data_IF_199653216164
#
_entry.id   IF_199653216164
#
_cell.length_a   1.000
_cell.length_b   1.000
_cell.length_c   1.000
_cell.angle_alpha   90.00
_cell.angle_beta   90.00
_cell.angle_gamma   90.00
#
_symmetry.space_group_name_H-M   'P 1'
#
loop_
_entity.id
_entity.type
_entity.pdbx_description
1 polymer ?
#
# COMPACT_ATOMS: atom_id res chain seq x y z
N UNK A 1 -30.51 -4.47 13.50
CA UNK A 1 -29.86 -4.85 12.39
C UNK A 1 -28.17 -4.78 12.75
N UNK A 2 -27.39 -5.04 12.08
CA UNK A 2 -26.03 -5.59 11.87
C UNK A 2 -25.49 -4.42 12.05
N UNK A 3 -24.85 -3.80 13.12
CA UNK A 3 -23.66 -2.47 12.59
C UNK A 3 -22.59 -2.84 12.51
N UNK A 4 -21.83 -2.24 11.75
CA UNK A 4 -20.34 -2.38 10.59
C UNK A 4 -19.67 -1.54 10.71
N UNK A 5 -18.87 -0.90 11.85
CA UNK A 5 -17.93 0.14 11.23
C UNK A 5 -16.16 -0.26 10.84
N UNK A 6 -16.12 1.29 9.76
CA UNK A 6 -14.53 0.62 9.54
C UNK A 6 -13.91 2.19 10.18
N UNK A 7 -13.42 1.79 11.43
CA UNK A 7 -12.36 2.48 12.12
C UNK A 7 -11.02 3.43 11.46
N UNK A 8 -11.05 4.34 11.14
CA UNK A 8 -10.25 5.01 10.37
C UNK A 8 -9.04 5.53 11.30
N UNK A 9 -7.76 5.30 10.78
CA UNK A 9 -6.57 5.90 11.97
C UNK A 9 -6.03 7.00 10.88
N UNK A 10 -5.96 6.82 9.33
CA UNK A 10 -5.61 7.68 8.37
C UNK A 10 -6.87 7.86 7.09
N UNK A 11 -6.48 8.99 6.54
CA UNK A 11 -7.83 8.95 5.49
C UNK A 11 -7.85 8.04 4.03
N UNK A 12 -6.33 7.83 4.25
CA UNK A 12 -5.86 6.63 3.24
C UNK A 12 -6.32 5.34 3.10
N UNK A 13 -7.32 4.96 4.41
CA UNK A 13 -7.56 3.71 4.72
C UNK A 13 -9.11 3.62 4.14
N UNK A 14 -9.45 4.98 3.77
CA UNK A 14 -10.85 4.46 3.18
C UNK A 14 -11.13 3.83 1.92
N UNK A 15 -9.72 4.26 0.83
CA UNK A 15 -9.85 3.47 -0.19
C UNK A 15 -9.66 1.85 -0.32
N UNK A 16 -9.61 1.26 0.60
CA UNK A 16 -9.28 0.28 1.49
C UNK A 16 -10.45 -0.75 1.27
N UNK A 17 -11.74 0.11 2.37
CA UNK A 17 -12.80 -0.34 2.95
C UNK A 17 -14.06 0.06 2.01
N UNK A 18 -13.91 0.89 0.82
CA UNK A 18 -14.90 1.35 -0.21
C UNK A 18 -15.76 0.12 -0.26
N UNK A 19 -15.70 -1.29 -1.05
CA UNK A 19 -16.05 -2.47 -1.69
C UNK A 19 -16.59 -3.01 -0.69
N UNK A 20 -15.73 -3.34 0.68
CA UNK A 20 -16.53 -4.21 2.08
C UNK A 20 -18.09 -2.93 2.20
N UNK A 21 -17.72 -1.76 2.29
CA UNK A 21 -19.08 -0.70 2.63
C UNK A 21 -19.94 -0.87 1.48
N UNK A 22 -19.57 -0.80 0.61
CA UNK A 22 -21.15 -1.24 -0.65
C UNK A 22 -21.35 -2.46 -0.32
N UNK A 23 -20.57 -3.72 -1.00
CA UNK A 23 -21.37 -5.11 -0.43
C UNK A 23 -22.34 -4.74 0.72
N UNK A 24 -21.64 -4.75 1.73
CA UNK A 24 -22.50 -4.97 3.43
C UNK A 24 -23.63 -3.76 3.22
N UNK A 25 -23.58 -2.51 2.88
CA UNK A 25 -24.80 -1.86 2.57
C UNK A 25 -26.12 -2.81 1.35
N UNK A 26 -25.41 -3.27 0.30
CA UNK A 26 -26.44 -3.89 -0.41
C UNK A 26 -26.87 -4.85 -0.13
N UNK A 27 -26.46 -5.83 1.27
CA UNK A 27 -27.13 -6.37 1.98
C UNK A 27 -27.84 -6.23 2.94
N UNK A 28 -27.95 -5.14 2.87
CA UNK A 28 -28.95 -4.28 4.22
C UNK A 28 -28.43 -4.45 5.41
N UNK A 29 -26.98 -4.53 5.51
CA UNK A 29 -26.17 -4.09 6.77
C UNK A 29 -25.59 -2.87 6.92
N UNK A 30 -25.94 -2.25 8.35
CA UNK A 30 -25.87 -0.66 8.39
C UNK A 30 -23.91 -0.58 8.62
N UNK A 31 -23.62 -0.79 7.74
CA UNK A 31 -22.01 -0.32 7.26
C UNK A 31 -21.70 0.99 7.03
N UNK A 32 -20.89 1.55 8.07
CA UNK A 32 -20.35 3.39 8.00
C UNK A 32 -19.00 3.15 8.29
N UNK A 33 -18.27 4.20 8.22
CA UNK A 33 -16.85 5.11 8.33
C UNK A 33 -17.08 5.55 9.60
N UNK A 34 -16.09 5.32 10.54
CA UNK A 34 -15.50 6.81 11.65
C UNK A 34 -14.12 6.94 11.74
N UNK A 35 -14.77 8.20 11.55
CA UNK A 35 -13.44 9.57 11.79
C UNK A 35 -13.34 10.59 13.04
N UNK A 36 -12.76 9.92 14.46
CA UNK A 36 -12.35 10.31 15.28
C UNK A 36 -11.84 11.53 15.45
N UNK A 37 -12.26 12.73 15.82
CA UNK A 37 -11.33 14.18 15.14
C UNK A 37 -9.80 14.08 16.21
N UNK A 38 -9.38 12.67 16.83
CA UNK A 38 -8.38 12.70 17.98
C UNK A 38 -8.02 11.46 17.76
N UNK A 39 -8.49 10.71 16.96
CA UNK A 39 -7.63 9.39 16.48
C UNK A 39 -5.99 9.55 16.18
N UNK A 40 -5.31 8.71 16.57
CA UNK A 40 -4.03 8.95 17.03
C UNK A 40 -3.38 7.57 16.06
N UNK A 41 -2.41 7.99 15.01
CA UNK A 41 -2.19 6.79 14.15
C UNK A 41 -1.07 5.87 15.19
N UNK A 42 -0.66 4.50 15.15
CA UNK A 42 0.38 3.83 15.76
C UNK A 42 1.58 4.21 15.99
N UNK A 43 1.74 5.19 15.07
CA UNK A 43 3.48 5.86 15.04
C UNK A 43 3.12 7.12 15.62
N UNK A 44 1.98 7.48 16.43
CA UNK A 44 1.57 8.71 16.86
C UNK A 44 0.94 10.37 15.89
N UNK A 45 1.30 9.86 15.13
CA UNK A 45 0.51 10.52 14.26
C UNK A 45 -0.85 10.94 13.99
N UNK A 46 -1.83 11.94 13.98
CA UNK A 46 -3.07 11.79 14.35
C UNK A 46 -3.97 11.75 12.57
N UNK A 47 -5.01 11.08 12.62
CA UNK A 47 -5.73 11.15 12.11
C UNK A 47 -5.82 12.68 11.10
N UNK A 48 -5.52 12.70 9.92
CA UNK A 48 -5.95 14.01 8.95
C UNK A 48 -7.06 14.05 8.96
N UNK A 49 -8.00 14.24 10.00
CA UNK A 49 -9.85 14.23 9.96
C UNK A 49 -10.03 15.25 8.31
N UNK A 50 -9.62 16.52 8.76
CA UNK A 50 -10.31 17.37 7.60
C UNK A 50 -10.40 16.30 6.41
N UNK A 51 -8.97 15.90 6.17
CA UNK A 51 -9.02 15.31 4.56
C UNK A 51 -9.96 14.23 4.50
N UNK A 52 -10.23 13.69 5.88
CA UNK A 52 -10.87 12.06 5.91
C UNK A 52 -12.16 12.67 5.57
N UNK A 53 -12.80 13.56 6.21
CA UNK A 53 -14.11 13.86 5.78
C UNK A 53 -14.53 14.47 5.03
N UNK A 54 -13.86 15.00 4.13
CA UNK A 54 -13.58 15.82 3.09
C UNK A 54 -14.24 14.55 1.86
N UNK A 55 -13.27 13.44 1.73
CA UNK A 55 -13.23 12.19 0.53
C UNK A 55 -14.59 11.63 1.39
N UNK A 56 -14.86 11.42 2.68
CA UNK A 56 -15.98 10.88 3.36
C UNK A 56 -17.30 11.73 1.67
N UNK A 57 -17.57 12.85 2.42
CA UNK A 57 -18.73 13.64 1.50
C UNK A 57 -18.62 13.63 0.41
N UNK A 58 -17.19 14.18 -0.62
CA UNK A 58 -17.16 14.10 -1.59
C UNK A 58 -17.50 12.40 -2.20
N UNK A 59 -17.57 11.52 -1.71
CA UNK A 59 -18.08 10.40 -2.25
C UNK A 59 -19.16 9.74 -1.97
N UNK A 60 -19.78 10.75 -1.02
CA UNK A 60 -20.99 10.42 -0.42
C UNK A 60 -20.87 8.94 0.69
N UNK A 61 -20.04 8.83 1.22
CA UNK A 61 -20.11 7.59 2.06
C UNK A 61 -20.71 7.92 3.61
N UNK A 62 -21.10 7.07 4.25
CA UNK A 62 -21.82 7.40 5.54
C UNK A 62 -20.75 7.65 6.64
N UNK A 63 -20.69 8.08 7.47
CA UNK A 63 -19.90 8.48 8.35
C UNK A 63 -20.61 8.62 9.75
N UNK A 64 -19.56 8.39 10.80
CA UNK A 64 -19.87 8.86 12.50
C UNK A 64 -18.58 9.38 12.58
N UNK A 65 -18.29 10.81 13.36
CA UNK A 65 -17.46 11.12 14.27
C UNK A 65 -16.72 10.71 14.95
N UNK A 66 -18.00 9.56 15.69
CA UNK A 66 -17.66 8.81 16.85
C UNK A 66 -17.93 7.61 16.74
N UNK A 67 -17.20 6.69 17.62
CA UNK A 67 -17.60 4.72 17.27
C UNK A 67 -18.94 4.50 18.10
N UNK A 68 -19.29 3.63 17.25
CA UNK A 68 -20.31 3.11 18.74
C UNK A 68 -19.70 1.89 19.44
N UNK A 69 -19.15 1.96 20.71
CA UNK A 69 -18.42 0.62 21.24
C UNK A 69 -19.46 -0.36 21.33
N UNK A 70 -20.53 -0.44 21.03
CA UNK A 70 -21.28 -1.83 20.97
C UNK A 70 -21.62 -2.09 19.27
N UNK A 71 -20.70 -1.83 18.25
CA UNK A 71 -21.15 -2.64 17.24
C UNK A 71 -20.97 -3.92 16.81
N UNK A 72 -21.47 -4.28 15.97
CA UNK A 72 -21.49 -6.01 15.87
C UNK A 72 -20.24 -6.37 15.06
N UNK A 73 -19.53 -5.33 14.60
CA UNK A 73 -18.55 -6.05 13.72
C UNK A 73 -17.83 -4.19 13.35
N UNK A 74 -15.70 -4.48 14.12
CA UNK A 74 -15.08 -3.42 13.36
C UNK A 74 -14.13 -3.87 12.98
N UNK A 75 -13.88 -3.16 11.46
CA UNK A 75 -12.78 -3.22 10.59
C UNK A 75 -11.70 -1.97 11.25
N UNK A 76 -10.38 -2.38 11.27
CA UNK A 76 -8.93 -1.38 11.03
C UNK A 76 -7.96 -1.87 10.37
N UNK A 77 -7.25 -1.15 9.65
CA UNK A 77 -6.38 -1.73 9.00
C UNK A 77 -4.96 -1.88 10.01
N UNK A 78 -4.71 -1.09 10.94
CA UNK A 78 -4.13 -0.93 12.27
C UNK A 78 -3.89 -1.81 13.60
N UNK A 79 -2.97 -1.77 14.51
CA UNK A 79 -3.40 -2.57 15.64
C UNK A 79 -4.28 -2.43 16.19
N UNK A 80 -4.32 -3.67 16.86
CA UNK A 80 -5.64 -4.17 18.18
C UNK A 80 -5.85 -2.72 19.20
N UNK A 81 -4.43 -2.20 19.29
CA UNK A 81 -5.13 -1.15 20.46
C UNK A 81 -6.20 0.01 20.11
N UNK A 82 -6.05 -0.08 18.86
CA UNK A 82 -6.68 1.05 17.93
C UNK A 82 -8.64 0.84 18.34
N UNK A 83 -8.63 -0.63 18.83
CA UNK A 83 -10.23 -1.43 18.76
C UNK A 83 -10.27 -1.51 20.21
N UNK A 84 -9.36 -1.35 21.11
CA UNK A 84 -9.60 -1.70 22.28
C UNK A 84 -10.35 -0.97 23.47
N UNK A 85 -11.77 0.21 22.62
CA UNK A 85 -12.54 0.81 23.51
C UNK A 85 -13.80 0.34 22.85
N UNK A 86 -14.20 -0.84 21.80
CA UNK A 86 -14.95 -1.78 21.91
C UNK A 86 -15.35 -2.30 22.89
N UNK A 87 -16.75 -2.72 22.90
CA UNK A 87 -17.19 -4.15 23.76
C UNK A 87 -16.30 -5.55 23.67
N UNK A 88 -15.94 -6.14 24.42
CA UNK A 88 -15.71 -7.17 24.18
C UNK A 88 -16.59 -8.52 23.18
N UNK A 89 -17.76 -7.76 22.68
CA UNK A 89 -18.55 -8.86 22.26
C UNK A 89 -18.49 -8.13 20.64
N UNK A 90 -17.86 -6.89 20.19
CA UNK A 90 -17.64 -6.82 19.15
C UNK A 90 -16.78 -7.59 18.45
N UNK A 91 -17.01 -8.43 17.22
CA UNK A 91 -16.17 -8.83 16.66
C UNK A 91 -15.20 -7.89 15.66
N UNK A 92 -13.63 -8.22 16.14
CA UNK A 92 -12.58 -7.43 15.53
C UNK A 92 -11.98 -7.77 14.22
N UNK A 93 -11.91 -7.23 13.09
CA UNK A 93 -11.55 -7.76 11.80
C UNK A 93 -10.34 -6.88 11.59
N UNK A 94 -8.51 -7.31 11.01
CA UNK A 94 -7.54 -6.66 10.88
C UNK A 94 -7.89 -6.62 9.52
N UNK A 95 -8.00 -5.81 8.75
CA UNK A 95 -7.36 -5.61 7.00
C UNK A 95 -5.99 -5.44 6.83
N UNK A 96 -5.28 -6.02 5.73
CA UNK A 96 -4.19 -6.41 5.53
C UNK A 96 -4.00 -5.03 4.22
N UNK A 97 -3.26 -4.08 4.40
CA UNK A 97 -3.06 -3.34 3.35
C UNK A 97 -1.67 -3.18 2.80
N UNK A 98 -1.00 -3.99 1.72
CA UNK A 98 -0.41 -4.38 1.21
C UNK A 98 0.88 -5.00 1.53
N UNK A 99 2.30 -5.59 1.16
CA UNK A 99 3.23 -6.05 1.60
C UNK A 99 4.78 -5.85 1.73
N UNK A 100 5.53 -6.10 2.51
CA UNK A 100 6.89 -5.98 2.09
C UNK A 100 7.51 -6.89 2.94
N UNK A 101 8.77 -6.97 2.14
CA UNK A 101 9.35 -8.03 2.08
C UNK A 101 11.12 -7.76 3.63
N UNK A 102 10.83 -6.58 3.73
CA UNK A 102 11.65 -6.19 4.51
C UNK A 102 11.07 -5.11 5.54
N UNK A 103 9.89 -5.18 5.72
CA UNK A 103 9.06 -4.67 7.29
C UNK A 103 8.56 -6.26 7.47
N UNK A 104 9.16 -5.92 8.78
CA UNK A 104 8.47 -7.28 9.30
C UNK A 104 7.35 -7.13 10.25
N UNK A 105 6.61 -5.60 10.31
CA UNK A 105 5.67 -6.08 10.93
C UNK A 105 4.24 -5.16 10.00
N UNK A 106 4.79 -5.33 8.96
CA UNK A 106 3.83 -4.61 7.76
C UNK A 106 2.65 -5.84 7.61
N UNK A 107 1.39 -5.49 8.47
CA UNK A 107 0.60 -6.44 8.33
C UNK A 107 0.57 -7.78 8.86
N UNK A 108 1.51 -8.41 8.72
CA UNK A 108 1.65 -10.02 9.31
C UNK A 108 2.41 -10.25 10.75
N UNK A 109 2.63 -9.18 11.26
CA UNK A 109 3.25 -9.07 13.18
C UNK A 109 2.18 -9.43 13.38
N UNK A 110 2.43 -9.87 14.70
CA UNK A 110 1.70 -9.94 16.36
C UNK A 110 0.71 -8.69 16.52
N UNK A 111 1.36 -7.44 16.71
CA UNK A 111 0.59 -6.49 17.10
C UNK A 111 -0.59 -6.13 15.88
N UNK A 112 -0.63 -6.11 14.61
CA UNK A 112 -1.32 -6.25 13.24
C UNK A 112 -2.46 -7.69 13.61
N UNK A 113 -2.08 -8.84 14.13
CA UNK A 113 -2.68 -9.78 14.61
C UNK A 113 -3.31 -10.89 15.01
N UNK A 114 -2.81 -10.54 16.39
CA UNK A 114 -2.76 -11.25 17.93
C UNK A 114 -4.10 -10.38 18.36
N UNK A 115 -5.11 -10.75 18.75
CA UNK A 115 -6.68 -9.79 19.53
C UNK A 115 -7.27 -9.65 18.61
N UNK A 116 -7.27 -9.71 17.70
CA UNK A 116 -8.22 -9.61 16.56
C UNK A 116 -8.93 -10.83 16.40
N UNK A 117 -10.14 -11.19 16.22
CA UNK A 117 -11.02 -12.62 15.36
C UNK A 117 -10.87 -12.74 14.53
N UNK A 118 -10.46 -11.77 13.64
CA UNK A 118 -10.42 -12.55 12.26
C UNK A 118 -9.21 -11.52 11.46
N UNK A 119 -8.62 -12.14 10.66
CA UNK A 119 -7.24 -11.27 9.50
C UNK A 119 -7.39 -11.83 8.17
N UNK A 120 -7.70 -10.69 7.63
CA UNK A 120 -7.96 -10.35 6.07
C UNK A 120 -6.45 -10.13 5.17
N UNK A 121 -5.71 -11.19 4.54
CA UNK A 121 -4.12 -10.88 3.91
C UNK A 121 -4.46 -10.87 2.64
N UNK A 122 -3.38 -10.27 1.95
CA UNK A 122 -3.88 -9.99 0.48
C UNK A 122 -3.24 -10.78 -0.45
N UNK A 123 -2.44 -12.09 0.65
CA UNK A 123 -1.97 -13.25 -0.43
C UNK A 123 -1.75 -14.26 0.50
N UNK A 124 -1.27 -15.62 0.12
CA UNK A 124 -0.68 -16.11 0.79
C UNK A 124 -0.21 -16.28 1.81
N UNK A 125 0.87 -15.68 0.93
CA UNK A 125 2.38 -15.77 2.06
C UNK A 125 2.27 -15.11 3.38
N UNK A 126 1.24 -13.81 3.27
CA UNK A 126 0.87 -13.14 4.71
C UNK A 126 0.05 -13.64 5.54
N UNK A 127 -0.56 -14.83 4.83
CA UNK A 127 -1.77 -15.53 5.28
C UNK A 127 -0.64 -16.24 6.31
N UNK A 128 0.16 -17.11 5.61
CA UNK A 128 0.80 -17.95 6.54
C UNK A 128 1.89 -17.43 7.96
N UNK A 129 2.06 -16.18 7.33
CA UNK A 129 2.76 -15.63 8.70
C UNK A 129 1.88 -15.24 9.62
N UNK A 130 0.90 -14.49 9.52
CA UNK A 130 -0.51 -14.55 10.46
C UNK A 130 -0.60 -15.43 11.17
N UNK A 131 -0.79 -16.80 10.65
CA UNK A 131 -1.09 -17.79 11.23
C UNK A 131 -0.32 -18.68 12.40
N UNK A 132 0.66 -17.22 12.54
CA UNK A 132 1.63 -17.88 14.32
C UNK A 132 1.34 -17.12 14.93
N UNK A 133 -0.48 -16.47 14.77
CA UNK A 133 -0.40 -15.62 15.74
C UNK A 133 -2.13 -15.61 15.77
N UNK A 134 -2.65 -16.60 14.87
CA UNK A 134 -3.96 -16.40 14.97
C UNK A 134 -4.74 -17.95 14.34
N UNK A 135 -5.81 -18.54 14.52
CA UNK A 135 -5.84 -20.06 13.77
C UNK A 135 -6.50 -19.44 12.75
N UNK A 136 -6.15 -20.46 11.90
CA UNK A 136 -5.93 -20.48 10.27
C UNK A 136 -7.59 -20.67 10.03
N UNK A 137 -8.70 -20.69 10.32
CA UNK A 137 -9.92 -20.90 9.71
C UNK A 137 -10.39 -19.53 10.65
N UNK A 138 -9.47 -18.45 10.92
CA UNK A 138 -9.89 -16.84 11.28
C UNK A 138 -8.92 -16.33 10.14
N UNK A 139 -8.18 -16.66 9.34
CA UNK A 139 -7.12 -15.81 8.11
C UNK A 139 -7.63 -16.46 7.15
N UNK A 140 -8.05 -15.13 6.58
CA UNK A 140 -8.48 -15.50 5.17
C UNK A 140 -7.76 -14.64 3.98
N UNK A 141 -6.94 -14.99 3.26
CA UNK A 141 -6.68 -14.42 2.07
C UNK A 141 -7.88 -14.25 1.03
N UNK A 142 -7.62 -12.47 0.87
CA UNK A 142 -8.71 -12.19 0.41
C UNK A 142 -8.41 -11.27 -1.06
N UNK A 143 -7.14 -11.57 -1.84
CA UNK A 143 -6.19 -10.55 -2.72
C UNK A 143 -5.94 -8.80 -1.96
N UNK A 144 -6.08 -8.60 -3.10
CA UNK A 144 -6.09 -7.11 -2.80
C UNK A 144 -7.29 -6.05 -3.50
N UNK A 145 -8.29 -6.43 -2.30
CA UNK A 145 -9.79 -5.25 -2.73
C UNK A 145 -9.69 -4.19 -3.13
N UNK A 146 -9.04 -3.31 -2.95
CA UNK A 146 -8.32 -1.91 -3.44
C UNK A 146 -8.11 -1.73 -5.37
N UNK A 147 -7.85 -3.19 -5.50
CA UNK A 147 -7.34 -3.04 -6.69
C UNK A 147 -8.12 -4.53 -7.55
N UNK A 148 -9.43 -5.07 -7.22
CA UNK A 148 -10.25 -5.98 -7.94
C UNK A 148 -10.55 -5.45 -9.20
N UNK A 149 -11.10 -4.10 -9.70
CA UNK A 149 -11.54 -3.75 -10.77
C UNK A 149 -10.60 -3.24 -11.77
N UNK A 150 -8.87 -3.58 -11.05
CA UNK A 150 -7.92 -2.80 -11.91
C UNK A 150 -7.80 -3.57 -13.11
N UNK A 151 -7.73 -4.95 -13.41
CA UNK A 151 -7.60 -5.95 -14.70
C UNK A 151 -8.57 -5.24 -15.45
N UNK A 152 -9.29 -4.55 -15.50
CA UNK A 152 -9.81 -4.10 -16.96
C UNK A 152 -9.76 -2.44 -17.60
N UNK A 153 -8.87 -2.04 -16.80
CA UNK A 153 -8.83 -0.58 -16.99
C UNK A 153 -7.47 -0.41 -17.37
N UNK A 154 -6.35 -0.95 -17.86
CA UNK A 154 -5.42 -1.00 -18.60
C UNK A 154 -4.46 0.03 -19.43
N UNK A 155 -4.82 1.52 -18.83
CA UNK A 155 -3.66 2.24 -19.61
C UNK A 155 -2.68 1.96 -20.38
N UNK A 156 -2.64 2.77 -21.43
CA UNK A 156 -1.47 2.27 -21.85
C UNK A 156 -0.33 2.98 -21.75
N UNK A 157 1.24 3.40 -21.70
CA UNK A 157 1.86 4.15 -21.27
C UNK A 157 1.65 5.68 -21.84
N UNK A 158 1.54 5.56 -23.61
CA UNK A 158 1.40 6.71 -24.41
C UNK A 158 0.22 7.63 -23.65
N UNK A 159 -0.83 6.69 -23.12
CA UNK A 159 -2.21 7.33 -22.34
C UNK A 159 -2.10 7.96 -21.59
N UNK A 160 -0.88 7.37 -20.57
CA UNK A 160 -0.68 7.97 -19.04
C UNK A 160 0.20 9.32 -19.38
N UNK A 161 0.93 8.78 -20.46
CA UNK A 161 2.05 10.70 -20.64
C UNK A 161 1.17 11.14 -21.41
N UNK A 162 0.55 11.41 -22.06
CA UNK A 162 -0.17 12.28 -22.79
C UNK A 162 -1.09 12.89 -21.86
N UNK A 163 -1.91 12.35 -20.76
CA UNK A 163 -2.65 12.39 -19.59
C UNK A 163 -1.61 13.51 -18.93
N UNK A 164 -0.28 13.10 -18.61
CA UNK A 164 0.31 14.19 -17.63
C UNK A 164 1.45 15.16 -18.88
N UNK A 165 0.92 15.39 -20.24
CA UNK A 165 1.97 16.54 -21.08
C UNK A 165 3.05 16.26 -21.20
N UNK A 166 3.46 15.00 -20.80
CA UNK A 166 5.38 14.43 -20.76
C UNK A 166 4.70 14.46 -22.72
N UNK A 167 6.54 15.40 -22.88
CA UNK A 167 7.05 15.51 -24.09
C UNK A 167 8.53 15.26 -23.66
N UNK A 168 8.94 13.96 -24.25
CA UNK A 168 10.45 13.78 -24.36
C UNK A 168 10.58 13.02 -25.12
N UNK A 169 11.78 12.31 -25.27
CA UNK A 169 12.40 11.58 -26.35
C UNK A 169 13.45 10.75 -25.11
N UNK A 170 13.83 11.13 -24.31
CA UNK A 170 14.61 10.57 -23.32
C UNK A 170 13.43 9.11 -22.67
N UNK A 171 13.94 8.32 -22.74
CA UNK A 171 13.18 7.25 -21.37
C UNK A 171 12.97 7.99 -20.18
N UNK A 172 11.86 7.19 -19.32
CA UNK A 172 11.43 7.97 -18.50
C UNK A 172 12.11 6.81 -17.33
N UNK A 173 12.29 7.27 -16.44
CA UNK A 173 12.66 7.21 -14.82
C UNK A 173 11.29 7.39 -13.84
N UNK A 174 10.53 5.95 -13.83
CA UNK A 174 9.29 6.53 -12.55
C UNK A 174 10.11 6.09 -11.06
N UNK A 175 10.55 7.47 -10.09
CA UNK A 175 10.86 6.92 -8.99
C UNK A 175 9.66 7.61 -7.63
N UNK A 176 9.93 6.58 -6.96
CA UNK A 176 8.82 5.80 -6.07
C UNK A 176 9.44 5.78 -4.90
N UNK A 177 10.24 6.96 -3.77
CA UNK A 177 10.84 6.86 -2.82
C UNK A 177 9.45 7.06 -1.40
N UNK A 178 9.85 6.31 -0.27
CA UNK A 178 9.14 6.13 0.86
C UNK A 178 9.71 7.90 1.24
N UNK A 179 9.24 7.65 2.74
CA UNK A 179 9.69 9.10 3.63
C UNK A 179 10.28 8.68 5.07
N UNK A 180 10.63 7.56 5.55
CA UNK A 180 11.16 7.71 6.66
C UNK A 180 12.97 7.34 6.54
N UNK A 181 13.39 6.61 7.50
CA UNK A 181 15.17 7.02 8.07
C UNK A 181 15.53 5.99 6.74
N UNK A 182 15.21 4.82 5.85
CA UNK A 182 15.47 4.46 4.79
C UNK A 182 14.85 4.91 3.56
N UNK A 183 14.43 6.10 3.73
CA UNK A 183 14.56 7.15 2.18
C UNK A 183 15.78 7.24 1.57
N UNK A 184 15.80 6.84 0.28
CA UNK A 184 16.59 7.11 -0.57
C UNK A 184 17.02 8.75 -1.16
N UNK A 185 16.37 9.65 -0.92
CA UNK A 185 16.73 10.86 -1.28
C UNK A 185 17.77 11.32 -0.63
N UNK A 186 17.94 11.16 0.18
CA UNK A 186 19.83 11.79 0.92
C UNK A 186 20.57 11.10 0.49
N UNK A 187 20.36 9.83 1.14
CA UNK A 187 21.61 9.00 0.21
C UNK A 187 21.72 9.05 -0.87
N UNK A 188 21.60 8.59 -1.78
CA UNK A 188 21.06 8.86 -3.41
C UNK A 188 21.04 10.23 -4.34
N UNK A 189 20.99 11.58 -3.57
CA UNK A 189 20.72 12.36 -4.07
C UNK A 189 21.63 13.01 -5.38
N UNK A 190 22.65 12.83 -5.03
CA UNK A 190 23.66 13.30 -6.42
C UNK A 190 23.75 12.22 -7.59
N UNK A 191 23.68 10.91 -7.64
CA UNK A 191 23.26 9.96 -8.64
C UNK A 191 22.00 9.93 -9.04
N UNK A 192 21.30 10.03 -8.61
CA UNK A 192 19.68 10.23 -9.08
C UNK A 192 20.00 11.67 -10.01
N UNK A 193 20.11 12.75 -9.23
CA UNK A 193 20.45 13.58 -9.90
C UNK A 193 21.10 13.54 -11.31
N UNK A 194 22.31 13.00 -11.16
CA UNK A 194 22.90 12.75 -12.62
C UNK A 194 22.03 12.11 -13.81
N UNK A 195 21.65 10.71 -12.70
CA UNK A 195 20.70 10.54 -14.29
C UNK A 195 19.96 11.32 -15.19
N UNK A 196 19.52 12.71 -14.21
CA UNK A 196 18.67 13.07 -15.37
C UNK A 196 19.17 13.79 -16.60
N UNK A 197 20.44 13.62 -16.68
CA UNK A 197 21.55 13.87 -18.11
C UNK A 197 21.02 13.06 -19.70
N UNK A 198 20.53 11.88 -18.73
CA UNK A 198 20.30 10.70 -19.69
C UNK A 198 18.91 10.54 -19.67
N UNK A 199 18.29 10.36 -18.49
CA UNK A 199 16.39 9.99 -18.38
C UNK A 199 15.85 11.14 -18.34
N UNK A 200 14.63 11.30 -18.34
CA UNK A 200 13.15 12.17 -17.94
C UNK A 200 13.20 11.22 -16.67
N UNK A 201 12.86 11.87 -15.42
CA UNK A 201 12.78 11.43 -14.35
C UNK A 201 11.37 12.21 -13.54
N UNK A 202 10.57 11.13 -13.75
CA UNK A 202 8.89 11.47 -12.92
C UNK A 202 9.02 10.56 -11.49
N UNK A 203 8.58 11.98 -10.34
CA UNK A 203 8.37 11.80 -9.08
C UNK A 203 7.18 11.42 -8.59
N UNK A 204 6.94 10.67 -7.87
CA UNK A 204 5.97 10.33 -6.73
C UNK A 204 6.04 10.33 -5.42
N UNK A 205 6.01 11.46 -4.76
CA UNK A 205 6.65 11.12 -3.15
C UNK A 205 5.55 10.43 -2.78
N UNK A 206 6.14 10.32 -1.27
CA UNK A 206 5.26 9.55 -0.51
C UNK A 206 4.26 10.98 0.09
N UNK A 207 3.54 10.85 0.67
CA UNK A 207 2.08 11.64 1.42
C UNK A 207 2.76 12.55 2.81
N UNK A 208 3.51 11.48 3.79
CA UNK A 208 4.40 11.92 4.67
C UNK A 208 5.42 13.40 3.90
N UNK A 209 6.05 13.23 2.68
CA UNK A 209 7.27 13.58 1.93
C UNK A 209 6.59 15.48 2.16
N UNK A 210 5.54 15.36 1.91
CA UNK A 210 4.72 16.78 1.43
C UNK A 210 3.89 17.55 2.89
N UNK A 211 3.04 16.40 3.48
CA UNK A 211 2.64 16.95 4.71
C UNK A 211 3.51 17.17 5.88
N UNK A 212 5.02 16.72 6.08
CA UNK A 212 5.44 16.80 6.88
C UNK A 212 6.48 18.31 7.23
N UNK A 213 6.27 18.82 8.46
CA UNK A 213 7.47 19.96 8.29
C UNK A 213 8.79 18.98 8.60
N UNK A 214 9.12 18.70 8.38
CA UNK A 214 10.30 17.89 8.89
C UNK A 214 11.11 17.50 7.88
N UNK A 215 9.76 17.01 6.51
CA UNK A 215 10.41 16.71 5.39
C UNK A 215 10.23 17.57 4.09
N UNK A 216 10.53 18.96 4.44
CA UNK A 216 10.66 20.11 3.36
C UNK A 216 12.08 20.13 2.29
N UNK A 217 12.86 19.45 3.03
CA UNK A 217 14.35 19.28 2.43
C UNK A 217 14.32 18.37 1.84
N UNK A 218 13.71 17.01 2.11
CA UNK A 218 13.63 16.04 1.12
C UNK A 218 12.91 16.58 -0.23
N UNK A 219 11.96 17.33 0.07
CA UNK A 219 11.05 17.79 -1.05
C UNK A 219 11.48 18.77 -1.89
N UNK A 220 12.55 19.81 -1.21
CA UNK A 220 13.16 20.46 -2.48
C UNK A 220 14.58 19.72 -3.07
N UNK A 221 14.87 18.54 -2.77
CA UNK A 221 15.70 17.63 -3.04
C UNK A 221 15.06 17.04 -3.92
N UNK A 222 13.46 16.22 -3.89
CA UNK A 222 12.82 15.44 -5.37
C UNK A 222 12.70 16.29 -6.27
N UNK A 223 12.55 18.11 -6.25
CA UNK A 223 12.14 18.97 -7.21
C UNK A 223 13.81 19.37 -8.07
N UNK A 224 14.81 19.13 -7.51
CA UNK A 224 16.03 18.98 -8.09
C UNK A 224 16.69 17.87 -8.75
N UNK A 225 15.49 17.12 -8.08
CA UNK A 225 16.18 14.96 -8.78
C UNK A 225 15.46 14.76 -10.19
N UNK A 226 14.15 15.45 -10.11
CA UNK A 226 12.91 14.95 -10.89
C UNK A 226 12.54 16.46 -12.24
N UNK A 227 12.40 15.83 -13.26
CA UNK A 227 11.62 16.99 -14.55
C UNK A 227 10.50 16.98 -14.04
N UNK A 228 9.50 16.08 -13.62
CA UNK A 228 8.29 16.17 -13.03
C UNK A 228 8.38 15.35 -11.92
N UNK A 229 7.69 16.56 -10.51
CA UNK A 229 6.84 15.80 -9.40
C UNK A 229 5.01 15.59 -9.50
N UNK A 230 4.84 14.69 -9.05
CA UNK A 230 2.91 14.44 -9.07
C UNK A 230 3.13 14.47 -7.33
N UNK A 231 1.39 14.94 -7.83
CA UNK A 231 0.51 15.14 -6.26
C UNK A 231 0.30 13.51 -5.63
N UNK A 232 0.83 13.34 -4.66
CA UNK A 232 0.63 12.45 -3.31
C UNK A 232 -0.47 11.54 -3.97
N UNK A 233 -2.01 12.01 -4.38
CA UNK A 233 -3.00 11.45 -4.38
C UNK A 233 -3.12 10.95 -6.18
N UNK A 234 -2.08 11.11 -7.01
CA UNK A 234 -1.66 10.47 -7.97
C UNK A 234 -1.93 9.53 -7.72
N UNK A 235 -2.45 7.85 -8.47
CA UNK A 235 -2.81 6.86 -8.32
C UNK A 235 -1.78 5.74 -8.72
N UNK A 236 -1.09 5.06 -7.81
CA UNK A 236 -0.24 4.02 -7.95
C UNK A 236 -0.76 3.24 -9.21
N UNK A 237 -1.34 2.89 -9.34
CA UNK A 237 -2.02 2.07 -10.70
C UNK A 237 -1.63 2.92 -11.95
N UNK A 238 -1.76 3.98 -12.40
CA UNK A 238 -1.53 4.81 -13.46
C UNK A 238 -0.05 5.35 -12.80
N UNK A 239 0.26 5.44 -12.33
CA UNK A 239 1.69 5.55 -12.14
C UNK A 239 3.06 4.57 -12.73
N UNK A 240 2.43 3.11 -12.28
CA UNK A 240 3.06 1.95 -12.61
C UNK A 240 3.15 1.91 -14.24
N UNK A 241 2.54 2.61 -15.06
CA UNK A 241 2.73 2.83 -16.26
C UNK A 241 3.67 4.15 -16.77
N UNK A 242 4.16 4.40 -16.32
CA UNK A 242 4.55 6.22 -17.14
C UNK A 242 6.20 6.07 -17.68
N UNK A 243 6.84 5.14 -16.55
CA UNK A 243 8.40 4.29 -16.98
C UNK A 243 8.51 3.88 -17.72
N UNK A 244 9.89 3.62 -18.36
CA UNK A 244 10.10 2.29 -18.42
C UNK A 244 11.07 1.66 -17.89
N UNK A 245 11.34 2.30 -16.35
CA UNK A 245 12.22 1.95 -15.81
C UNK A 245 11.67 2.19 -14.42
N UNK A 246 11.31 1.45 -13.26
CA UNK A 246 10.67 1.92 -11.73
C UNK A 246 11.83 2.22 -10.94
N UNK A 247 12.46 3.11 -10.04
CA UNK A 247 13.05 2.72 -8.91
C UNK A 247 12.44 2.93 -7.97
N UNK A 248 12.76 2.08 -6.68
CA UNK A 248 11.98 2.15 -5.10
C UNK A 248 12.64 1.59 -3.95
N UNK A 249 12.59 2.40 -3.52
CA UNK A 249 12.44 2.24 -2.05
C UNK A 249 12.86 1.08 -1.44
N UNK A 250 13.39 -0.30 -1.18
CA UNK A 250 13.69 -1.46 -1.03
C UNK A 250 12.56 -1.73 0.60
N UNK A 251 12.50 -0.56 1.29
CA UNK A 251 11.96 -0.87 2.91
C UNK A 251 10.52 -0.39 2.39
N UNK A 252 10.08 0.08 1.03
CA UNK A 252 8.48 0.91 0.91
C UNK A 252 7.78 -0.78 1.27
N UNK A 253 6.59 -0.17 1.36
CA UNK A 253 5.30 -1.00 0.99
C UNK A 253 4.97 -0.83 -0.56
N UNK A 254 5.36 -0.11 -1.03
CA UNK A 254 5.03 -0.16 -2.63
C UNK A 254 5.67 -1.06 -3.30
N UNK A 255 6.36 -1.33 -3.24
CA UNK A 255 7.61 -2.58 -3.44
C UNK A 255 7.16 -3.87 -4.48
N UNK A 256 6.14 -4.28 -3.56
CA UNK A 256 5.52 -5.51 -3.97
C UNK A 256 3.85 -5.03 -4.77
N UNK A 257 3.37 -4.09 -4.39
CA UNK A 257 2.54 -3.55 -4.76
C UNK A 257 2.41 -2.89 -6.20
N UNK A 258 3.60 -2.18 -6.27
CA UNK A 258 4.23 -2.02 -7.78
C UNK A 258 4.22 -3.01 -8.84
N UNK A 259 4.69 -4.13 -8.49
CA UNK A 259 4.83 -5.02 -8.95
C UNK A 259 3.49 -6.33 -9.51
N UNK A 260 3.08 -5.73 -8.56
CA UNK A 260 1.42 -6.38 -8.75
C UNK A 260 0.59 -5.85 -9.87
N UNK A 261 0.63 -4.17 -9.67
CA UNK A 261 -0.03 -3.68 -10.68
C UNK A 261 0.46 -3.24 -11.87
N UNK A 262 1.83 -3.56 -12.41
CA UNK A 262 2.18 -3.82 -13.60
C UNK A 262 3.39 -4.84 -13.70
N UNK A 263 3.38 -6.33 -13.84
CA UNK A 263 4.42 -7.23 -13.58
C UNK A 263 5.17 -7.21 -14.92
N UNK A 264 5.06 -6.60 -15.81
CA UNK A 264 6.12 -6.24 -17.44
C UNK A 264 7.19 -5.31 -16.88
N UNK A 265 7.24 -4.29 -15.83
CA UNK A 265 8.15 -3.06 -15.84
C UNK A 265 9.65 -3.41 -14.80
N UNK A 266 10.24 -2.79 -15.58
CA UNK A 266 11.44 -3.36 -15.26
C UNK A 266 11.70 -2.42 -13.91
N UNK A 267 12.77 -2.97 -12.88
CA UNK A 267 12.84 -2.31 -11.37
C UNK A 267 14.22 -2.19 -11.02
N UNK A 268 14.13 -1.72 -10.52
CA UNK A 268 15.70 -1.01 -9.00
C UNK A 268 14.89 -0.80 -7.96
N UNK A 269 15.38 -1.42 -7.23
CA UNK A 269 15.04 -1.57 -5.70
C UNK A 269 16.62 -0.39 -5.01
N UNK A 270 16.47 0.50 -4.08
CA UNK A 270 17.44 1.13 -3.19
C UNK A 270 17.37 1.03 -2.06
N UNK A 271 18.56 0.23 -1.37
CA UNK A 271 18.63 -0.08 -0.45
C UNK A 271 19.65 0.85 0.42
N UNK A 272 19.14 1.69 1.47
CA UNK A 272 19.43 2.32 2.04
C UNK A 272 20.58 1.88 3.78
N UNK A 273 19.83 1.15 4.47
CA UNK A 273 20.44 0.65 5.24
C UNK A 273 20.53 -0.79 5.19
N UNK A 274 21.80 -1.18 5.70
CA UNK A 274 21.58 -3.05 5.70
C UNK A 274 21.46 -3.71 6.84
N UNK A 275 21.13 -2.85 7.90
CA UNK A 275 20.28 -3.37 9.23
C UNK A 275 18.93 -3.93 9.11
N UNK A 276 18.70 -3.40 8.22
CA UNK A 276 16.78 -3.92 7.36
C UNK A 276 16.99 -5.23 6.93
N UNK A 277 17.99 -6.12 7.00
CA UNK A 277 18.00 -7.21 6.22
C UNK A 277 16.93 -8.56 7.50
N UNK A 278 16.40 -9.27 7.29
CA UNK A 278 15.00 -9.70 7.87
C UNK A 278 15.87 -11.46 7.55
N UNK A 279 14.66 -12.41 7.82
CA UNK A 279 14.41 -13.95 6.92
C UNK A 279 14.08 -13.67 5.49
N UNK A 280 13.48 -12.80 4.87
CA UNK A 280 13.96 -12.49 3.51
C UNK A 280 14.21 -11.86 2.72
N UNK A 281 15.37 -11.64 3.41
CA UNK A 281 16.35 -10.79 2.51
C UNK A 281 16.72 -11.46 1.23
N UNK A 282 16.73 -13.00 1.35
CA UNK A 282 17.22 -13.96 0.29
C UNK A 282 16.24 -13.72 -0.58
N UNK A 283 15.14 -13.55 -0.82
CA UNK A 283 14.16 -13.15 -1.67
C UNK A 283 13.75 -12.39 -2.04
N UNK A 284 14.97 -10.86 -2.13
CA UNK A 284 14.83 -9.95 -2.62
C UNK A 284 15.63 -10.30 -3.53
N UNK A 285 17.32 -10.73 -3.19
CA UNK A 285 17.79 -10.93 -4.21
C UNK A 285 17.04 -11.68 -5.50
N UNK A 286 15.86 -12.77 -5.63
CA UNK A 286 16.05 -13.54 -6.30
C UNK A 286 14.86 -12.41 -6.77
N UNK A 287 14.30 -11.58 -6.65
CA UNK A 287 12.92 -10.58 -7.20
C UNK A 287 13.41 -9.46 -7.71
N UNK A 288 14.76 -8.76 -7.66
CA UNK A 288 14.94 -7.70 -8.32
C UNK A 288 16.50 -7.28 -7.73
N UNK A 289 16.94 -6.50 -9.03
CA UNK A 289 18.32 -5.94 -8.99
C UNK A 289 18.02 -5.06 -8.02
N UNK A 290 18.87 -5.31 -7.09
CA UNK A 290 18.89 -4.48 -5.85
C UNK A 290 20.15 -2.96 -5.57
N UNK A 291 20.09 -2.55 -5.58
CA UNK A 291 21.14 -1.11 -5.18
C UNK A 291 21.66 -1.41 -3.40
N UNK A 292 22.77 -1.52 -3.34
CA UNK A 292 23.01 -1.08 -1.90
C UNK A 292 24.52 -0.27 -1.77
N UNK A 293 24.72 -0.05 -2.93
CA UNK A 293 26.09 1.21 -2.75
C UNK A 293 25.33 2.15 -3.66
N UNK A 294 25.17 3.56 -3.69
CA UNK A 294 25.24 4.93 -4.50
C UNK A 294 25.76 4.59 -5.29
N UNK A 295 27.30 4.33 -5.27
CA UNK A 295 28.61 4.37 -6.46
C UNK A 295 27.80 3.26 -7.38
N UNK A 296 26.95 2.64 -7.40
CA UNK A 296 26.74 1.46 -8.16
C UNK A 296 25.29 1.86 -8.88
N UNK A 297 24.53 2.53 -8.30
CA UNK A 297 23.38 3.22 -8.98
C UNK A 297 23.20 3.19 -10.46
N UNK A 298 24.13 4.11 -10.96
CA UNK A 298 24.08 4.84 -12.43
C UNK A 298 24.44 3.58 -13.30
N UNK A 299 25.17 2.32 -13.32
CA UNK A 299 25.89 1.80 -13.73
C UNK A 299 24.70 0.46 -14.15
N UNK A 300 23.73 0.16 -12.36
CA UNK A 300 22.65 -0.60 -12.80
C UNK A 300 21.55 -0.41 -13.39
N UNK A 301 21.16 1.23 -13.23
CA UNK A 301 20.01 1.57 -13.58
C UNK A 301 20.33 1.32 -15.55
N UNK A 302 21.47 1.90 -15.67
CA UNK A 302 21.98 1.62 -17.55
C UNK A 302 21.50 0.30 -17.51
N UNK A 303 22.06 -0.95 -17.11
CA UNK A 303 22.16 -2.16 -17.41
C UNK A 303 20.20 -3.02 -17.61
N UNK A 304 20.19 -2.21 -16.21
CA UNK A 304 18.42 -2.79 -16.29
C UNK A 304 17.29 -2.08 -16.97
N UNK A 305 17.58 -0.83 -17.39
CA UNK A 305 17.00 0.02 -18.63
C UNK A 305 17.50 -0.61 -19.38
N UNK A 306 17.93 -1.60 -20.25
CA UNK A 306 18.25 -2.49 -21.46
C UNK A 306 17.63 -3.63 -21.36
N UNK A 307 18.14 -4.50 -19.77
CA UNK A 307 17.74 -5.68 -19.55
C UNK A 307 17.26 -6.10 -18.14
N UNK A 308 16.14 -6.63 -17.60
CA UNK A 308 16.03 -6.97 -16.02
C UNK A 308 15.75 -8.43 -16.18
N UNK A 309 17.29 -9.04 -15.56
CA UNK A 309 16.90 -10.62 -15.42
C UNK A 309 15.68 -10.85 -14.63
N UNK A 310 15.15 -10.18 -14.03
CA UNK A 310 13.88 -10.96 -12.81
C UNK A 310 12.75 -10.16 -13.22
N UNK A 311 12.12 -10.04 -14.39
CA UNK A 311 10.35 -9.83 -14.66
C UNK A 311 10.18 -11.40 -14.53
N UNK A 312 10.23 -12.12 -15.17
CA UNK A 312 9.77 -13.64 -15.18
C UNK A 312 10.00 -13.98 -13.99
N UNK A 313 10.87 -14.08 -12.74
CA UNK A 313 10.29 -14.56 -11.73
C UNK A 313 9.49 -13.41 -11.25
N UNK A 314 9.21 -12.41 -11.37
CA UNK A 314 8.30 -11.51 -10.48
C UNK A 314 6.79 -11.88 -10.68
N UNK A 315 6.70 -12.15 -12.27
CA UNK A 315 5.55 -12.76 -12.80
C UNK A 315 5.35 -13.91 -12.36
N UNK A 316 5.87 -15.05 -12.23
CA UNK A 316 5.61 -16.36 -11.44
C UNK A 316 5.43 -16.36 -9.98
N UNK A 317 5.60 -15.21 -9.22
CA UNK A 317 5.79 -15.05 -7.78
C UNK A 317 4.97 -14.08 -7.30
N UNK A 318 4.65 -13.08 -7.91
CA UNK A 318 3.70 -11.69 -7.30
C UNK A 318 2.16 -12.37 -6.92
N UNK A 319 1.68 -13.62 -7.34
CA UNK A 319 0.57 -13.93 -6.72
C UNK A 319 0.41 -14.79 -5.48
N UNK A 320 1.80 -14.81 -4.84
CA UNK A 320 1.80 -15.21 -3.76
C UNK A 320 1.70 -14.53 -2.72
N UNK A 321 2.28 -13.16 -3.14
CA UNK A 321 1.96 -11.67 -1.83
C UNK A 321 0.28 -11.16 -2.62
N UNK A 322 -0.19 -11.16 -3.66
CA UNK A 322 -0.93 -10.33 -3.98
C UNK A 322 -2.51 -11.78 -5.10
N UNK A 323 -2.89 -12.21 -4.06
CA UNK A 323 -3.90 -13.16 -4.60
C UNK A 323 -4.92 -12.49 -5.59
N UNK A 324 -5.51 -13.32 -7.01
CA UNK A 324 -6.38 -12.58 -7.86
C UNK A 324 -7.72 -13.12 -7.34
N UNK A 325 -8.23 -12.42 -6.44
CA UNK A 325 -10.06 -12.55 -6.26
C UNK A 325 -10.64 -11.70 -6.69
N UNK A 326 -12.24 -11.99 -6.53
CA UNK A 326 -12.99 -10.62 -7.24
C UNK A 326 -14.00 -10.37 -6.10
N UNK A 327 -15.13 -9.71 -6.31
CA UNK A 327 -15.87 -8.63 -5.75
C UNK A 327 -16.68 -10.31 -4.89
N UNK A 328 -16.96 -11.29 -6.08
CA UNK A 328 -17.98 -12.11 -4.93
C UNK A 328 -17.08 -13.05 -4.51
N UNK A 329 -15.51 -13.34 -3.92
CA UNK A 329 -14.94 -13.95 -3.09
C UNK A 329 -15.61 -13.37 -1.72
N UNK A 330 -14.79 -11.95 -1.74
CA UNK A 330 -15.10 -11.43 -0.76
C UNK A 330 -16.12 -11.40 0.25
N UNK A 331 -17.55 -11.05 -0.05
CA UNK A 331 -18.85 -11.45 -0.45
C UNK A 331 -18.99 -12.50 0.43
N UNK A 332 -18.38 -13.56 -0.27
CA UNK A 332 -18.31 -14.81 0.23
C UNK A 332 -18.04 -15.18 1.71
N UNK A 333 -17.01 -13.90 1.78
CA UNK A 333 -16.19 -14.36 3.23
C UNK A 333 -16.87 -13.24 4.18
N UNK A 334 -17.01 -12.28 4.02
CA UNK A 334 -17.83 -11.11 4.56
C UNK A 334 -19.34 -12.19 5.25
N UNK A 335 -19.93 -12.29 4.43
CA UNK A 335 -20.72 -13.75 4.71
C UNK A 335 -20.83 -14.58 5.37
N UNK A 336 -20.38 -15.37 5.32
CA UNK A 336 -19.45 -16.69 5.86
C UNK A 336 -19.28 -15.87 7.55
N UNK A 337 -18.55 -14.75 7.63
CA UNK A 337 -18.12 -14.73 9.02
C UNK A 337 -19.25 -14.15 9.78
N UNK A 338 -20.02 -13.86 9.30
CA UNK A 338 -21.28 -13.29 9.71
C UNK A 338 -22.56 -13.90 10.32
N UNK A 339 -22.27 -15.14 9.33
CA UNK A 339 -23.17 -16.20 9.92
C UNK A 339 -22.35 -17.07 10.95
N UNK A 340 -21.55 -17.14 11.02
CA UNK A 340 -20.58 -18.04 12.06
C UNK A 340 -20.56 -17.66 13.15
N UNK A 341 -20.67 -16.15 12.98
CA UNK A 341 -21.31 -15.25 14.65
C UNK A 341 -22.78 -15.12 14.79
N UNK A 342 -23.30 -15.35 14.59
CA UNK A 342 -25.11 -15.79 14.60
C UNK A 342 -25.81 -13.85 14.79
N UNK A 343 -25.05 -13.44 13.62
CA UNK A 343 -25.57 -12.23 13.27
C UNK A 343 -26.58 -12.12 12.23
N UNK A 344 -26.97 -13.08 11.74
CA UNK A 344 -27.80 -13.13 11.01
C UNK A 344 -29.43 -13.98 11.84
#
# INVERSE_FOLDING_TARGET
>A
AINVEFYLVASFEIEHFILFYNILNEKGINAYFVAEPKSIHVDGDYLDYERAIKILKEKNLKYHTMRDAYADIAFTTQAVRNLARYSKKTIKINLQYGCSLLKNAFGASEEGTAGFDYKMSNGQFDRELCCRYIDSDRAYDIGYPKYYDIAGTHMTREQVREELGIKTQKKIIAYLPTSDENSSIQVYYNELKSLKDKYYIVTKPHHCTYRLDSKKDDLNKLYEISDMVLQPEYGLDKFMFIGDLTVIDANSGATLEATFLNDDMMMVWLLVSKDVRNLFWQEINNIVELVDNRDDLVDVVNKTMAEDDYIEYRKEHINQYFSKYDRKYLEYVLMRIISANNLL
#
